data_IF_562754178160
#
_entry.id   IF_562754178160
#
_cell.length_a   1.000
_cell.length_b   1.000
_cell.length_c   1.000
_cell.angle_alpha   90.00
_cell.angle_beta   90.00
_cell.angle_gamma   90.00
#
_symmetry.space_group_name_H-M   'P 1'
#
loop_
_entity.id
_entity.type
_entity.pdbx_description
1 polymer ?
#
# COMPACT_ATOMS: atom_id res chain seq x y z
N UNK A 1 2.91 32.19 9.48
CA UNK A 1 4.32 31.74 9.48
C UNK A 1 4.12 30.19 9.65
N UNK A 2 3.80 29.10 9.09
CA UNK A 2 3.55 27.84 9.61
C UNK A 2 4.28 27.20 10.59
N UNK A 3 4.28 27.12 11.80
CA UNK A 3 5.00 25.83 12.56
C UNK A 3 5.34 24.48 12.57
N UNK A 4 6.51 24.44 11.13
CA UNK A 4 7.19 23.49 10.45
C UNK A 4 7.33 22.17 12.02
N UNK A 5 7.62 22.40 12.92
CA UNK A 5 7.79 21.22 14.05
C UNK A 5 6.53 20.34 14.48
N UNK A 6 5.79 21.31 14.39
CA UNK A 6 4.11 20.73 14.97
C UNK A 6 3.42 19.86 13.67
N UNK A 7 3.64 20.21 12.44
CA UNK A 7 3.00 19.85 11.05
C UNK A 7 4.25 18.25 11.05
N UNK A 8 5.16 18.42 11.14
CA UNK A 8 6.24 17.18 11.33
C UNK A 8 5.53 16.37 12.30
N UNK A 9 5.54 16.66 13.30
CA UNK A 9 5.02 15.84 14.70
C UNK A 9 3.60 15.25 14.53
N UNK A 10 2.67 16.13 13.10
CA UNK A 10 0.98 16.00 12.97
C UNK A 10 0.04 16.01 14.21
N UNK A 11 0.65 17.14 14.67
CA UNK A 11 -0.30 18.27 15.45
C UNK A 11 -1.05 19.31 15.01
N UNK A 12 -1.22 19.71 13.92
CA UNK A 12 -2.11 20.31 13.28
C UNK A 12 -2.75 19.75 12.29
N UNK A 13 -4.02 19.65 13.20
CA UNK A 13 -5.82 19.55 12.61
C UNK A 13 -5.43 19.86 10.85
N UNK A 14 -5.76 18.76 9.85
CA UNK A 14 -5.83 18.42 8.80
C UNK A 14 -7.19 19.97 8.24
N UNK A 15 -7.10 20.52 7.51
CA UNK A 15 -8.43 21.42 6.88
C UNK A 15 -9.26 20.49 6.14
N UNK A 16 -9.06 19.41 6.18
CA UNK A 16 -10.11 18.55 5.77
C UNK A 16 -10.01 16.78 6.30
N UNK A 17 -10.49 16.41 6.58
CA UNK A 17 -10.97 15.15 7.59
C UNK A 17 -12.20 14.01 6.43
N UNK A 18 -11.45 13.05 5.82
CA UNK A 18 -12.31 12.03 5.20
C UNK A 18 -13.23 11.29 6.11
N UNK A 19 -14.25 11.47 5.56
CA UNK A 19 -15.16 10.81 5.71
C UNK A 19 -15.54 9.04 6.09
N UNK A 20 -14.94 8.62 7.39
CA UNK A 20 -14.58 6.59 6.97
C UNK A 20 -16.03 6.26 7.64
N UNK A 21 -16.49 4.93 7.34
CA UNK A 21 -17.01 4.46 8.38
C UNK A 21 -16.64 3.19 8.57
N UNK A 22 -15.39 2.70 8.62
CA UNK A 22 -14.41 1.38 8.66
C UNK A 22 -13.74 1.54 8.46
N UNK A 23 -12.58 0.35 8.86
CA UNK A 23 -11.06 0.46 8.87
C UNK A 23 -10.92 -0.15 7.04
N UNK A 24 -12.47 -1.47 6.51
CA UNK A 24 -12.11 -1.38 5.33
C UNK A 24 -13.00 -0.66 4.38
N UNK A 25 -13.35 0.77 4.56
CA UNK A 25 -13.66 1.09 3.88
C UNK A 25 -12.78 2.01 2.25
N UNK A 26 -13.64 1.52 1.15
CA UNK A 26 -13.03 2.49 -0.10
C UNK A 26 -13.39 2.83 -0.79
N UNK A 27 -14.16 4.40 -0.05
CA UNK A 27 -14.90 5.48 -0.96
C UNK A 27 -14.41 5.78 -1.66
N UNK A 28 -13.20 5.90 -1.02
CA UNK A 28 -11.94 7.32 -1.40
C UNK A 28 -11.02 6.58 -2.62
N UNK A 29 -11.93 5.00 -3.19
CA UNK A 29 -10.93 4.45 -4.37
C UNK A 29 -12.02 4.22 -5.57
N UNK A 30 -11.00 4.23 -6.85
CA UNK A 30 -12.27 4.10 -7.82
C UNK A 30 -13.28 2.49 -8.24
N UNK A 31 -14.07 2.80 -7.96
CA UNK A 31 -15.44 1.55 -7.91
C UNK A 31 -14.67 0.55 -9.59
N UNK A 32 -14.13 0.78 -10.30
CA UNK A 32 -13.18 0.24 -11.12
C UNK A 32 -12.92 -1.12 -10.70
N UNK A 33 -11.96 -0.69 -9.72
CA UNK A 33 -11.49 -1.41 -8.90
C UNK A 33 -11.48 -2.33 -8.05
N UNK A 34 -12.40 -1.53 -7.15
CA UNK A 34 -13.15 -2.16 -5.97
C UNK A 34 -14.17 -3.28 -5.94
N UNK A 35 -15.05 -3.25 -7.23
CA UNK A 35 -15.95 -4.08 -7.65
C UNK A 35 -15.55 -5.10 -8.05
N UNK A 36 -14.14 -5.57 -8.37
CA UNK A 36 -13.35 -6.67 -9.23
C UNK A 36 -13.07 -7.28 -8.02
N UNK A 37 -13.29 -8.84 -8.01
CA UNK A 37 -12.98 -9.53 -6.80
C UNK A 37 -11.07 -9.89 -6.97
N UNK A 38 -10.78 -9.56 -5.59
CA UNK A 38 -8.96 -9.81 -5.34
C UNK A 38 -9.01 -11.04 -5.90
N UNK A 39 -8.02 -11.01 -6.63
CA UNK A 39 -7.75 -12.53 -7.23
C UNK A 39 -6.23 -12.58 -8.25
N UNK A 40 -5.23 -12.96 -8.32
CA UNK A 40 -4.20 -12.73 -8.74
C UNK A 40 -4.48 -13.57 -10.13
N UNK A 41 -3.97 -12.92 -10.90
CA UNK A 41 -3.73 -13.37 -12.38
C UNK A 41 -2.78 -14.48 -12.46
N UNK A 42 -3.39 -15.48 -13.28
CA UNK A 42 -2.48 -16.88 -13.12
C UNK A 42 -1.54 -16.86 -14.04
N UNK A 43 -0.29 -17.20 -13.95
CA UNK A 43 0.88 -17.22 -14.44
C UNK A 43 1.28 -18.58 -15.28
N UNK A 44 1.55 -18.52 -16.49
CA UNK A 44 1.68 -19.81 -17.24
C UNK A 44 3.67 -19.95 -16.48
N UNK A 45 3.61 -21.64 -16.14
CA UNK A 45 5.00 -22.09 -16.08
C UNK A 45 6.18 -21.50 -16.91
N UNK A 46 5.44 -21.69 -18.03
CA UNK A 46 7.33 -21.22 -19.64
C UNK A 46 7.45 -20.06 -18.54
N UNK A 47 6.54 -19.24 -18.60
CA UNK A 47 6.96 -17.75 -18.14
C UNK A 47 8.24 -18.09 -16.95
N UNK A 48 7.11 -18.12 -15.33
CA UNK A 48 8.29 -18.64 -14.64
C UNK A 48 9.80 -19.21 -15.02
N UNK A 49 9.47 -20.20 -15.69
CA UNK A 49 10.72 -20.88 -16.21
C UNK A 49 12.08 -20.11 -16.79
N UNK A 50 11.42 -19.12 -17.71
CA UNK A 50 12.32 -17.95 -18.55
C UNK A 50 12.92 -17.17 -17.91
N UNK A 51 12.48 -16.89 -16.59
CA UNK A 51 12.96 -15.93 -15.85
C UNK A 51 14.30 -16.12 -15.06
N UNK A 52 15.69 -15.37 -15.47
CA UNK A 52 16.62 -15.46 -14.05
C UNK A 52 16.14 -15.20 -13.07
N UNK A 53 16.34 -16.13 -11.94
CA UNK A 53 15.15 -16.10 -10.53
C UNK A 53 16.24 -15.14 -9.50
N UNK A 54 17.46 -15.35 -9.85
CA UNK A 54 19.08 -14.29 -9.37
C UNK A 54 18.98 -12.96 -9.10
N UNK A 55 18.12 -11.97 -10.15
CA UNK A 55 17.70 -10.94 -10.41
C UNK A 55 16.78 -10.17 -9.08
N UNK A 56 16.22 -11.29 -8.54
CA UNK A 56 15.41 -11.07 -7.38
C UNK A 56 16.18 -11.36 -6.03
N UNK A 57 17.64 -11.30 -6.05
CA UNK A 57 18.52 -11.63 -4.77
C UNK A 57 18.24 -10.05 -4.15
N UNK A 58 18.11 -10.29 -3.10
CA UNK A 58 18.13 -9.25 -1.71
C UNK A 58 16.39 -8.45 -1.96
N UNK A 59 15.66 -8.77 -3.09
CA UNK A 59 14.47 -8.25 -2.81
C UNK A 59 13.66 -8.15 -1.35
N UNK A 60 13.57 -9.40 -0.52
CA UNK A 60 13.32 -9.32 0.25
C UNK A 60 12.99 -8.16 1.44
N UNK A 61 12.22 -7.68 2.43
CA UNK A 61 12.56 -6.50 3.41
C UNK A 61 11.55 -6.71 3.90
N UNK A 62 11.84 -6.48 5.63
CA UNK A 62 11.05 -6.73 6.54
C UNK A 62 11.09 -5.71 7.92
N UNK A 63 10.21 -4.76 8.01
CA UNK A 63 10.74 -3.51 8.77
C UNK A 63 10.53 -4.30 10.27
N UNK A 64 11.76 -4.21 10.51
CA UNK A 64 12.35 -4.61 12.39
C UNK A 64 11.57 -3.66 13.36
N UNK A 65 11.08 -2.43 12.84
CA UNK A 65 10.04 -2.05 13.99
C UNK A 65 8.62 -2.16 13.89
N UNK A 66 8.55 -3.11 12.98
CA UNK A 66 6.67 -3.62 12.90
C UNK A 66 6.36 -5.00 12.93
N UNK A 67 7.66 -5.86 12.77
CA UNK A 67 7.72 -7.12 12.84
C UNK A 67 8.09 -7.74 14.62
N UNK A 68 7.40 -8.51 15.47
CA UNK A 68 7.41 -9.21 16.60
C UNK A 68 8.80 -9.77 16.37
#
# INVERSE_FOLDING_TARGET
SLSWDRLERRQLDPPFKPALEHTLDTRYFDTAFTAEKAKLTPVPEQILNSIDQGVFHGFSYTNPNATD
#
